data_IF_529736026831
#
_entry.id   IF_529736026831
#
_cell.length_a   1.000
_cell.length_b   1.000
_cell.length_c   1.000
_cell.angle_alpha   90.00
_cell.angle_beta   90.00
_cell.angle_gamma   90.00
#
_symmetry.space_group_name_H-M   'P 1'
#
loop_
_entity.id
_entity.type
_entity.pdbx_description
1 polymer ?
#
# COMPACT_ATOMS: atom_id res chain seq x y z
N UNK A 1 -4.57 3.95 13.73
CA UNK A 1 -4.05 2.80 13.44
C UNK A 1 -2.31 3.03 13.35
N UNK A 2 -1.96 2.59 14.11
CA UNK A 2 -0.43 2.25 14.59
C UNK A 2 0.72 1.70 13.64
N UNK A 3 1.91 2.09 13.39
CA UNK A 3 3.04 0.75 12.98
C UNK A 3 2.62 -0.57 13.99
N UNK A 4 2.96 -0.16 15.49
CA UNK A 4 2.69 -1.01 16.25
C UNK A 4 1.82 -2.51 15.39
N UNK A 5 0.09 -1.68 15.57
CA UNK A 5 -0.88 -2.22 14.62
C UNK A 5 -0.88 -3.35 13.75
N UNK A 6 -0.48 -2.74 13.01
CA UNK A 6 0.42 -3.08 11.23
C UNK A 6 1.04 -4.63 11.79
N UNK A 7 2.69 -4.15 12.48
CA UNK A 7 3.19 -5.24 12.98
C UNK A 7 2.14 -6.21 13.53
N UNK A 8 1.86 -6.28 14.61
CA UNK A 8 0.87 -7.31 15.20
C UNK A 8 0.42 -7.85 14.31
N UNK A 9 -0.50 -7.12 13.74
CA UNK A 9 -1.29 -8.17 12.79
C UNK A 9 -0.27 -8.70 11.35
N UNK A 10 0.47 -8.52 11.15
CA UNK A 10 1.42 -8.73 9.92
C UNK A 10 1.43 -10.05 10.81
N UNK A 11 2.39 -9.93 12.14
CA UNK A 11 2.65 -11.48 13.01
C UNK A 11 1.33 -12.64 13.34
N UNK A 12 0.30 -11.47 13.57
CA UNK A 12 -0.55 -12.75 13.20
C UNK A 12 -0.87 -13.34 11.75
N UNK A 13 -1.03 -13.23 11.34
CA UNK A 13 -0.79 -13.52 9.92
C UNK A 13 0.36 -14.75 9.98
N UNK A 14 1.63 -14.77 10.23
CA UNK A 14 2.27 -15.93 10.09
C UNK A 14 1.87 -16.90 11.31
N UNK A 15 1.18 -16.37 12.53
CA UNK A 15 0.92 -17.69 13.14
C UNK A 15 -0.43 -18.27 12.78
N UNK A 16 -1.49 -17.53 12.80
CA UNK A 16 -2.51 -18.45 12.37
C UNK A 16 -2.43 -19.05 10.63
N UNK A 17 -1.27 -18.64 9.86
CA UNK A 17 -1.05 -19.87 8.51
C UNK A 17 -0.54 -21.59 8.98
N UNK A 18 0.10 -21.37 10.34
CA UNK A 18 0.21 -22.71 10.81
C UNK A 18 -0.84 -23.20 11.54
N UNK A 19 -1.93 -22.85 11.47
CA UNK A 19 -3.05 -23.47 12.81
C UNK A 19 -4.73 -23.22 11.65
N UNK A 20 -4.70 -22.25 11.03
CA UNK A 20 -5.58 -22.33 9.43
C UNK A 20 -6.14 -23.08 8.42
N UNK A 21 -6.54 -23.83 8.14
CA UNK A 21 -6.86 -24.61 6.99
C UNK A 21 -7.02 -23.96 5.76
N UNK A 22 -6.96 -22.76 5.53
CA UNK A 22 -6.42 -21.55 4.53
C UNK A 22 -6.05 -20.77 4.60
N UNK A 23 -4.84 -20.31 4.38
CA UNK A 23 -3.57 -19.14 4.43
C UNK A 23 -4.12 -18.14 3.37
N UNK A 24 -3.87 -16.51 4.26
CA UNK A 24 -4.64 -15.59 3.25
C UNK A 24 -3.86 -15.67 1.85
N UNK A 25 -4.72 -15.79 0.49
CA UNK A 25 -4.23 -15.25 -0.52
C UNK A 25 -4.05 -13.35 -0.94
N UNK A 26 -4.29 -12.65 -0.39
CA UNK A 26 -4.15 -10.97 -0.28
C UNK A 26 -4.12 -10.72 0.89
N UNK A 27 -3.15 -9.41 0.35
CA UNK A 27 -2.79 -8.32 1.80
C UNK A 27 -3.41 -7.27 1.28
N UNK A 28 -4.11 -6.71 1.81
CA UNK A 28 -4.26 -4.71 1.32
C UNK A 28 -4.20 -4.20 2.83
N UNK A 29 -2.94 -2.82 2.15
CA UNK A 29 -2.79 -1.91 3.63
C UNK A 29 -3.19 -0.44 3.00
N UNK A 30 -4.51 -0.14 3.40
CA UNK A 30 -4.76 1.34 3.36
C UNK A 30 -3.98 2.18 3.85
N UNK A 31 -4.29 3.46 2.88
CA UNK A 31 -3.17 4.73 3.43
C UNK A 31 -1.87 4.12 3.91
N UNK A 32 -0.93 3.66 3.43
CA UNK A 32 0.00 3.44 3.93
C UNK A 32 1.08 4.44 4.57
N UNK A 33 1.05 5.69 3.90
CA UNK A 33 1.74 7.39 4.10
C UNK A 33 1.41 7.18 5.74
N UNK A 34 0.18 6.60 6.17
CA UNK A 34 0.21 7.06 8.01
C UNK A 34 1.07 5.84 8.58
N UNK A 35 1.69 5.07 8.19
CA UNK A 35 2.40 4.35 9.12
C UNK A 35 3.65 4.68 8.62
N UNK A 36 4.23 5.28 7.63
CA UNK A 36 5.68 6.01 7.50
C UNK A 36 6.24 6.91 7.86
N UNK A 37 5.41 8.06 7.76
CA UNK A 37 5.31 9.02 8.48
C UNK A 37 4.67 9.05 10.00
N UNK A 38 5.37 9.35 10.97
CA UNK A 38 4.88 9.17 12.50
C UNK A 38 3.93 10.26 12.75
N UNK A 39 3.13 9.88 14.07
CA UNK A 39 2.22 10.70 14.82
C UNK A 39 2.21 12.16 14.49
N UNK A 40 3.77 12.61 14.80
CA UNK A 40 4.31 13.91 14.57
C UNK A 40 4.32 14.12 13.13
N UNK A 41 3.22 14.41 12.55
CA UNK A 41 3.43 15.31 11.33
C UNK A 41 4.29 16.83 11.96
N UNK A 42 5.03 17.24 11.96
CA UNK A 42 6.05 18.61 12.00
C UNK A 42 6.60 19.07 13.01
N UNK A 43 7.51 19.67 12.24
CA UNK A 43 8.76 20.24 12.79
C UNK A 43 9.99 19.70 13.02
N UNK A 44 11.04 20.38 12.61
CA UNK A 44 12.17 19.87 12.84
C UNK A 44 13.19 19.18 11.84
N UNK A 45 13.57 19.73 10.46
CA UNK A 45 14.56 19.78 9.73
C UNK A 45 15.85 19.07 10.55
N UNK A 46 15.49 17.75 9.65
CA UNK A 46 17.40 16.79 9.49
C UNK A 46 16.86 14.97 9.79
N UNK A 47 15.46 14.59 9.61
CA UNK A 47 15.38 13.38 9.55
C UNK A 47 14.85 12.85 8.08
N UNK A 48 15.20 13.06 7.05
CA UNK A 48 15.03 12.22 6.01
C UNK A 48 15.58 10.94 5.85
N UNK A 49 16.53 10.38 6.50
CA UNK A 49 16.95 9.28 6.41
C UNK A 49 16.30 8.09 7.35
N UNK A 50 15.77 8.65 8.33
CA UNK A 50 14.80 7.65 9.37
C UNK A 50 13.09 7.63 8.87
N UNK A 51 12.64 8.01 7.84
CA UNK A 51 11.46 7.93 7.14
C UNK A 51 11.65 6.91 5.87
N UNK A 52 12.66 7.43 5.15
CA UNK A 52 13.34 6.38 4.50
C UNK A 52 13.34 4.98 5.07
N UNK A 53 14.19 4.88 6.04
CA UNK A 53 14.33 3.38 7.04
C UNK A 53 13.13 2.61 7.30
N UNK A 54 11.81 3.70 7.37
CA UNK A 54 10.82 3.02 8.32
C UNK A 54 10.03 2.78 7.19
N UNK A 55 9.94 3.47 6.13
CA UNK A 55 9.48 3.16 4.57
C UNK A 55 10.06 1.94 4.23
N UNK A 56 11.05 1.63 4.00
CA UNK A 56 12.20 0.47 3.85
C UNK A 56 11.87 -0.86 4.27
N UNK A 57 11.66 -0.43 5.56
CA UNK A 57 11.64 -1.81 6.67
C UNK A 57 10.00 -2.19 6.47
N UNK A 58 9.58 -1.53 6.53
CA UNK A 58 7.76 -1.49 6.28
C UNK A 58 7.36 -2.77 4.73
N UNK A 59 7.86 -1.81 3.77
CA UNK A 59 7.46 -2.41 2.79
C UNK A 59 8.70 -4.07 2.43
N UNK A 60 9.29 -4.29 2.64
CA UNK A 60 10.57 -5.19 2.92
C UNK A 60 9.97 -6.66 3.99
N UNK A 61 9.15 -5.72 4.61
CA UNK A 61 8.56 -6.83 5.75
C UNK A 61 6.82 -7.56 4.92
N UNK A 62 6.47 -6.45 4.46
CA UNK A 62 5.00 -6.77 3.57
C UNK A 62 5.32 -7.76 2.50
N UNK A 63 6.61 -7.72 1.78
CA UNK A 63 6.99 -8.40 0.89
C UNK A 63 7.15 -9.75 1.00
N UNK A 64 8.15 -9.90 2.44
CA UNK A 64 8.45 -10.98 2.65
C UNK A 64 6.95 -11.77 3.50
N UNK A 65 6.51 -11.12 4.03
CA UNK A 65 5.38 -11.62 3.92
C UNK A 65 4.32 -12.30 2.77
N UNK A 66 3.77 -11.22 2.05
CA UNK A 66 3.39 -12.20 1.19
C UNK A 66 4.11 -13.36 0.30
N UNK A 67 5.53 -13.22 -0.04
CA UNK A 67 6.47 -14.22 -0.04
C UNK A 67 6.01 -15.41 0.85
N UNK A 68 6.05 -15.30 1.90
CA UNK A 68 6.20 -16.69 2.94
C UNK A 68 4.37 -17.13 2.91
N UNK A 69 3.58 -16.49 2.13
CA UNK A 69 2.35 -16.90 2.40
C UNK A 69 2.15 -17.51 0.84
N UNK A 70 2.64 -17.27 -0.06
CA UNK A 70 3.28 -17.48 -1.24
C UNK A 70 3.70 -19.09 -1.40
N UNK A 71 4.26 -19.24 -0.80
CA UNK A 71 4.80 -20.58 -0.50
C UNK A 71 4.09 -21.45 0.25
N UNK A 72 3.49 -21.30 1.37
CA UNK A 72 2.42 -21.57 2.13
C UNK A 72 1.51 -22.30 1.00
N UNK A 73 1.08 -21.24 -0.05
CA UNK A 73 -0.15 -21.50 -0.73
C UNK A 73 0.19 -22.57 -2.04
N UNK A 74 1.67 -22.13 -2.36
CA UNK A 74 1.94 -23.53 -3.21
C UNK A 74 2.29 -25.33 -2.78
N UNK A 75 2.52 -24.84 -1.21
CA UNK A 75 2.99 -26.16 -0.41
C UNK A 75 1.33 -27.17 -0.24
N UNK A 76 0.52 -26.40 -0.35
CA UNK A 76 -0.90 -27.06 0.06
C UNK A 76 -1.34 -27.34 -1.41
N UNK A 77 -1.45 -26.36 -2.36
CA UNK A 77 -1.69 -26.71 -3.51
C UNK A 77 -0.91 -26.14 -4.84
N UNK A 78 0.21 -26.66 -5.77
CA UNK A 78 0.52 -26.40 -6.82
C UNK A 78 0.34 -25.65 -7.67
N UNK A 79 -0.93 -25.51 -7.75
CA UNK A 79 -1.61 -24.36 -8.62
C UNK A 79 -2.29 -23.88 -8.23
N UNK A 80 -2.09 -23.52 -7.18
CA UNK A 80 -2.65 -22.20 -6.23
C UNK A 80 -1.50 -20.76 -6.98
N UNK A 81 -2.63 -19.85 -7.16
CA UNK A 81 -1.96 -18.41 -7.39
C UNK A 81 -1.31 -17.38 -5.79
N UNK A 82 -0.19 -17.23 -6.36
CA UNK A 82 0.57 -16.71 -5.31
C UNK A 82 -0.27 -15.45 -4.29
N UNK A 83 0.06 -14.97 -3.01
CA UNK A 83 -0.40 -14.32 -2.31
C UNK A 83 0.16 -12.70 -3.16
N UNK A 84 -0.92 -12.25 -3.02
CA UNK A 84 -0.94 -10.25 -4.12
C UNK A 84 -0.86 -9.36 -2.54
N UNK A 85 0.25 -8.82 -2.68
CA UNK A 85 -0.17 -7.88 -2.07
C UNK A 85 -0.57 -6.61 -2.62
N UNK A 86 -1.34 -5.56 -2.12
CA UNK A 86 -2.30 -3.96 -2.49
C UNK A 86 -1.79 -2.84 -1.47
N UNK A 87 -0.81 -2.00 -1.96
CA UNK A 87 -0.47 -0.63 -0.85
C UNK A 87 -1.60 0.62 -1.40
N UNK A 88 -2.29 1.32 -0.93
CA UNK A 88 -2.65 2.57 -1.15
C UNK A 88 -1.71 3.47 -0.86
N UNK A 89 -1.13 4.37 -1.78
CA UNK A 89 -0.54 5.10 -0.71
C UNK A 89 -0.72 6.97 -0.84
N UNK A 90 -1.24 8.08 -0.43
CA UNK A 90 -1.52 9.20 -0.63
C UNK A 90 -0.33 10.35 -0.67
N UNK A 91 0.17 10.60 -1.59
CA UNK A 91 0.81 12.20 -2.10
C UNK A 91 0.47 13.37 -1.33
N UNK A 92 0.85 13.98 -0.26
CA UNK A 92 0.43 15.18 -0.03
C UNK A 92 0.60 16.10 -0.69
N UNK A 93 1.10 15.92 -2.00
CA UNK A 93 1.64 17.72 -3.17
C UNK A 93 0.63 17.52 -3.61
N UNK A 94 -0.49 17.44 -3.82
CA UNK A 94 -1.65 17.76 -4.38
C UNK A 94 -2.42 18.98 -3.58
N UNK A 95 -2.27 19.05 -2.32
CA UNK A 95 -2.77 19.95 -1.64
C UNK A 95 -1.87 21.25 -2.13
N UNK A 96 -2.06 21.94 -3.28
CA UNK A 96 -1.55 22.81 -3.34
C UNK A 96 -0.40 24.31 -2.86
N UNK A 97 0.57 24.05 -2.93
CA UNK A 97 1.73 24.95 -2.69
C UNK A 97 3.10 25.02 -3.41
N UNK A 98 3.42 26.21 -4.26
CA UNK A 98 4.35 26.41 -4.85
C UNK A 98 5.79 27.06 -4.20
N UNK A 99 6.66 25.63 -3.99
CA UNK A 99 7.83 26.46 -3.69
C UNK A 99 8.92 25.14 -3.71
N UNK A 100 9.71 25.01 -4.77
CA UNK A 100 11.20 25.03 -4.50
C UNK A 100 12.04 24.07 -3.63
N UNK A 101 11.39 22.76 -3.56
CA UNK A 101 11.80 22.09 -2.57
C UNK A 101 11.43 20.61 -2.87
N UNK A 102 12.03 19.71 -3.75
CA UNK A 102 11.81 18.25 -3.75
C UNK A 102 11.54 17.70 -2.63
N UNK A 103 10.34 17.61 -2.43
CA UNK A 103 9.80 17.17 -0.99
C UNK A 103 10.28 15.58 -0.82
N UNK A 104 9.98 15.50 0.66
CA UNK A 104 10.49 14.21 1.07
C UNK A 104 9.35 12.85 0.58
N UNK A 105 8.42 13.37 0.47
CA UNK A 105 7.95 12.28 -0.14
C UNK A 105 8.22 11.42 -1.63
N UNK A 106 8.95 12.21 -2.43
CA UNK A 106 9.71 11.70 -3.71
C UNK A 106 10.61 10.66 -2.97
N UNK A 107 11.52 10.76 -2.29
CA UNK A 107 12.28 10.00 -1.54
C UNK A 107 11.78 8.43 -0.77
N UNK A 108 10.29 9.03 0.03
CA UNK A 108 9.65 7.94 0.34
C UNK A 108 8.97 6.57 -1.19
N UNK A 109 8.34 7.63 -2.00
CA UNK A 109 7.85 7.06 -3.12
C UNK A 109 9.20 6.12 -3.84
N UNK A 110 10.29 6.54 -4.21
CA UNK A 110 11.72 5.67 -4.53
C UNK A 110 11.58 4.43 -3.62
N UNK A 111 11.42 4.82 -2.22
CA UNK A 111 11.81 3.65 -1.70
C UNK A 111 10.90 2.87 -1.75
N UNK A 112 9.50 2.74 -2.22
CA UNK A 112 8.45 2.26 -2.69
C UNK A 112 8.50 1.58 -4.15
N UNK A 113 8.87 2.74 -5.04
CA UNK A 113 9.23 1.84 -6.18
C UNK A 113 9.95 0.80 -6.35
N UNK A 114 10.94 0.43 -5.62
CA UNK A 114 11.81 -0.69 -5.19
C UNK A 114 11.30 -1.89 -4.54
N UNK A 115 10.45 -1.93 -4.45
CA UNK A 115 9.80 -3.15 -3.15
C UNK A 115 8.35 -3.34 -4.76
N UNK A 116 7.83 -2.31 -4.34
CA UNK A 116 6.65 -2.60 -5.10
C UNK A 116 6.55 -2.17 -6.75
N UNK A 117 6.87 -3.06 -7.32
CA UNK A 117 7.00 -3.25 -8.62
C UNK A 117 6.20 -2.37 -9.88
N UNK A 118 4.68 -2.71 -9.16
CA UNK A 118 3.85 -2.48 -10.02
C UNK A 118 2.51 -1.39 -9.45
N UNK A 119 2.56 0.14 -9.93
CA UNK A 119 2.32 1.12 -9.30
C UNK A 119 1.14 1.78 -10.08
N UNK A 120 0.27 1.83 -9.51
CA UNK A 120 -0.95 2.32 -9.83
C UNK A 120 -1.27 3.72 -9.58
N UNK A 121 -0.74 4.97 -10.25
CA UNK A 121 -1.24 6.58 -9.97
C UNK A 121 -3.13 6.54 -10.46
N UNK A 122 -3.51 6.66 -9.64
CA UNK A 122 -4.83 7.38 -9.81
C UNK A 122 -4.70 8.73 -9.61
N UNK A 123 -4.59 9.60 -10.95
CA UNK A 123 -5.38 11.15 -11.62
C UNK A 123 -6.38 11.25 -10.73
N UNK A 124 -6.74 11.93 -10.37
CA UNK A 124 -8.30 12.71 -9.74
C UNK A 124 -8.76 13.40 -11.39
N UNK A 125 -8.73 12.68 -12.06
CA UNK A 125 -9.27 13.25 -13.23
C UNK A 125 -10.19 14.09 -13.13
N UNK A 126 -10.17 15.64 -13.60
CA UNK A 126 -10.90 16.73 -13.71
C UNK A 126 -12.26 16.36 -14.06
N UNK A 127 -12.15 15.25 -15.35
CA UNK A 127 -13.09 14.45 -15.81
C UNK A 127 -14.12 14.32 -15.54
N UNK A 128 -13.78 13.57 -13.70
CA UNK A 128 -14.92 13.08 -13.20
C UNK A 128 -15.88 13.69 -12.46
N UNK A 129 -15.82 14.92 -12.27
CA UNK A 129 -16.23 15.93 -11.80
C UNK A 129 -17.27 16.71 -12.78
N UNK A 130 -16.46 16.92 -14.35
CA UNK A 130 -17.68 17.14 -14.87
C UNK A 130 -18.39 15.74 -15.93
N UNK A 131 -17.97 15.19 -15.74
CA UNK A 131 -19.55 13.42 -15.73
C UNK A 131 -20.07 13.65 -14.23
N UNK A 132 -20.24 14.27 -12.88
CA UNK A 132 -21.33 14.61 -12.31
C UNK A 132 -22.19 15.23 -12.84
N UNK A 133 -22.09 15.98 -13.91
CA UNK A 133 -22.54 17.28 -14.08
C UNK A 133 -23.44 16.29 -15.10
N UNK A 134 -23.16 15.25 -15.59
CA UNK A 134 -24.08 14.54 -17.14
C UNK A 134 -24.07 13.08 -16.38
N UNK A 135 -25.17 12.45 -15.66
CA UNK A 135 -25.82 11.08 -15.88
C UNK A 135 -26.05 10.59 -17.16
N UNK A 136 -25.86 9.59 -17.54
CA UNK A 136 -25.82 9.16 -18.73
C UNK A 136 -26.86 7.32 -17.68
N UNK A 137 -27.97 7.32 -17.44
CA UNK A 137 -28.45 6.01 -17.06
C UNK A 137 -28.17 5.18 -18.61
N UNK A 138 -27.64 3.75 -18.21
CA UNK A 138 -27.32 3.08 -19.02
C UNK A 138 -26.19 2.01 -18.34
N UNK A 139 -26.47 1.12 -17.68
CA UNK A 139 -26.59 -0.33 -17.14
C UNK A 139 -27.03 -1.42 -18.33
N UNK A 140 -26.21 -1.35 -18.77
CA UNK A 140 -26.96 -2.56 -19.91
C UNK A 140 -26.56 -3.60 -19.38
N UNK A 141 -27.42 -4.19 -18.76
CA UNK A 141 -27.52 -5.79 -18.37
C UNK A 141 -26.50 -6.92 -19.28
N UNK A 142 -25.86 -7.48 -18.61
CA UNK A 142 -24.96 -8.97 -19.31
C UNK A 142 -26.27 -9.81 -18.89
N UNK A 143 -26.33 -10.42 -20.27
CA UNK A 143 -27.30 -11.70 -19.84
C UNK A 143 -26.52 -12.50 -21.07
N UNK A 144 -26.62 -14.04 -19.73
CA UNK A 144 -25.92 -15.63 -20.43
C UNK A 144 -24.63 -15.55 -21.39
#
# INVERSE_FOLDING_TARGET
ITVEELLQQVASLHESSNTSPIPPSLIIVDRLEGYLCGPEGGTHSGVHTGEQSCAAHLSALLCDSAAFLTQLLKQRSSSSAPCRLIASFQSEVDAGHSSGEASCTDSILDVLDRYFQVRFTLDRDRSYEAAAGSCPSGWKHWSD
#
